data_IF_668072862753
#
_entry.id   IF_668072862753
#
_cell.length_a   1.000
_cell.length_b   1.000
_cell.length_c   1.000
_cell.angle_alpha   90.00
_cell.angle_beta   90.00
_cell.angle_gamma   90.00
#
_symmetry.space_group_name_H-M   'P 1'
#
loop_
_entity.id
_entity.type
_entity.pdbx_description
1 polymer ?
#
# COMPACT_ATOMS: atom_id res chain seq x y z
N UNK A 1 7.86 -26.04 -5.63
CA UNK A 1 6.56 -25.11 -5.60
C UNK A 1 5.52 -26.03 -5.72
N UNK A 2 4.25 -25.79 -3.98
CA UNK A 2 2.84 -26.27 -3.74
C UNK A 2 2.33 -26.11 -4.70
N UNK A 3 1.18 -26.71 -5.56
CA UNK A 3 0.25 -25.98 -6.21
C UNK A 3 -0.96 -25.19 -5.50
N UNK A 4 -1.73 -24.26 -6.21
CA UNK A 4 -2.49 -23.87 -5.87
C UNK A 4 -3.61 -24.57 -4.95
N UNK A 5 -4.08 -24.03 -3.67
CA UNK A 5 -5.71 -25.08 -3.78
C UNK A 5 -6.45 -24.90 -5.26
N UNK A 6 -7.56 -25.52 -4.98
CA UNK A 6 -8.63 -24.92 -5.86
C UNK A 6 -9.30 -23.72 -5.64
N UNK A 7 -9.27 -23.70 -4.19
CA UNK A 7 -10.15 -22.62 -4.15
C UNK A 7 -9.33 -21.58 -2.85
N UNK A 8 -8.06 -20.24 -3.71
CA UNK A 8 -7.91 -19.54 -3.14
C UNK A 8 -8.34 -18.51 -2.79
N UNK A 9 -8.14 -18.33 -1.43
CA UNK A 9 -8.20 -17.32 -0.13
C UNK A 9 -7.05 -16.28 -0.45
N UNK A 10 -7.43 -14.90 -0.79
CA UNK A 10 -6.19 -13.50 -0.74
C UNK A 10 -7.13 -12.54 -0.39
N UNK A 11 -5.64 -12.47 0.28
CA UNK A 11 -5.97 -11.21 1.33
C UNK A 11 -5.55 -9.81 1.07
N UNK A 12 -6.17 -9.15 0.61
CA UNK A 12 -6.08 -7.78 -0.03
C UNK A 12 -5.66 -6.38 0.52
N UNK A 13 -4.17 -6.08 0.62
CA UNK A 13 -4.29 -5.08 1.38
C UNK A 13 -3.50 -3.72 0.83
N UNK A 14 -4.23 -2.50 1.12
CA UNK A 14 -3.73 -0.91 0.58
C UNK A 14 -2.31 -0.72 1.30
N UNK A 15 -1.47 -1.02 0.09
CA UNK A 15 -0.11 -0.84 0.95
C UNK A 15 0.63 0.22 1.28
N UNK A 16 -0.21 1.15 0.49
CA UNK A 16 0.23 2.83 0.93
C UNK A 16 -0.57 3.23 2.53
N UNK A 17 -1.62 2.90 2.53
CA UNK A 17 -2.19 2.55 4.17
C UNK A 17 -1.26 2.13 5.18
N UNK A 18 -1.04 0.36 4.80
CA UNK A 18 -0.52 0.07 5.36
C UNK A 18 0.57 0.15 5.63
N UNK A 19 1.72 0.45 5.00
CA UNK A 19 2.60 0.89 5.44
C UNK A 19 2.74 2.53 5.83
N UNK A 20 2.46 3.18 5.54
CA UNK A 20 2.16 4.16 6.62
C UNK A 20 1.52 4.08 7.81
N UNK A 21 0.31 3.02 8.03
CA UNK A 21 -0.25 3.11 9.45
C UNK A 21 0.83 1.96 9.96
N UNK A 22 1.91 1.07 9.76
CA UNK A 22 3.04 0.69 10.04
C UNK A 22 4.18 1.73 10.35
N UNK A 23 4.65 2.74 9.82
CA UNK A 23 5.36 3.75 9.84
C UNK A 23 4.45 4.48 10.97
N UNK A 24 3.73 5.17 10.97
CA UNK A 24 3.05 5.86 12.53
C UNK A 24 3.57 5.25 13.42
N UNK A 25 2.63 3.89 13.96
CA UNK A 25 3.06 3.44 14.87
C UNK A 25 4.36 2.69 15.31
N UNK A 26 4.81 2.33 14.34
CA UNK A 26 6.42 2.34 15.09
C UNK A 26 7.21 3.70 15.01
N UNK A 27 7.03 4.56 14.36
CA UNK A 27 7.32 5.95 14.61
C UNK A 27 9.17 5.53 13.79
N UNK A 28 8.76 5.44 12.53
CA UNK A 28 10.13 5.19 11.34
C UNK A 28 9.47 4.95 10.42
N UNK A 29 9.84 5.25 9.46
CA UNK A 29 9.60 5.06 8.12
C UNK A 29 9.70 3.34 8.26
N UNK A 30 8.33 2.47 7.67
CA UNK A 30 8.31 1.26 7.03
C UNK A 30 8.01 1.00 5.73
N UNK A 31 8.69 0.52 5.12
CA UNK A 31 9.07 -0.03 3.31
C UNK A 31 8.34 -1.61 3.52
N UNK A 32 8.46 -1.57 2.16
CA UNK A 32 8.22 -3.47 2.04
C UNK A 32 9.59 -4.04 2.44
N UNK A 33 10.77 -3.27 2.20
CA UNK A 33 12.06 -4.11 2.90
C UNK A 33 12.31 -4.30 4.40
N UNK A 34 11.71 -3.38 5.27
CA UNK A 34 12.08 -3.31 6.91
C UNK A 34 10.44 -3.71 7.79
N UNK A 35 9.14 -4.08 6.74
CA UNK A 35 8.41 -4.91 7.77
C UNK A 35 8.84 -5.35 8.79
N UNK A 36 8.14 -5.21 10.29
CA UNK A 36 8.60 -5.77 10.98
C UNK A 36 8.28 -7.44 11.12
N UNK A 37 8.86 -8.25 11.50
CA UNK A 37 8.68 -9.39 11.55
C UNK A 37 8.06 -9.65 12.38
N UNK A 38 7.38 -9.66 13.50
CA UNK A 38 5.90 -9.36 14.14
C UNK A 38 4.33 -9.00 13.36
N UNK A 39 4.95 -8.01 12.74
CA UNK A 39 3.54 -7.87 11.48
C UNK A 39 3.37 -9.33 10.26
N UNK A 40 4.91 -9.80 9.46
CA UNK A 40 4.49 -10.64 9.13
C UNK A 40 4.40 -11.74 9.70
N UNK A 41 4.22 -12.42 10.75
CA UNK A 41 4.08 -13.32 11.64
C UNK A 41 2.23 -13.16 11.91
N UNK A 42 1.62 -12.06 12.25
CA UNK A 42 0.44 -11.42 12.17
C UNK A 42 -0.02 -11.65 11.19
N UNK A 43 0.12 -11.87 9.73
CA UNK A 43 -0.26 -12.24 8.85
C UNK A 43 -0.06 -13.21 8.21
N UNK A 44 0.85 -14.07 8.46
CA UNK A 44 0.76 -15.17 8.36
C UNK A 44 0.20 -15.90 8.89
N UNK A 45 -0.65 -15.69 10.50
CA UNK A 45 -1.51 -16.61 11.18
C UNK A 45 -3.31 -16.39 10.60
N UNK A 46 -3.57 -15.71 9.51
CA UNK A 46 -4.44 -15.81 9.34
C UNK A 46 -5.17 -16.30 8.23
N UNK A 47 -4.47 -17.68 8.17
CA UNK A 47 -4.08 -18.75 7.30
C UNK A 47 -4.72 -18.73 5.33
N UNK A 48 -4.37 -17.71 5.33
CA UNK A 48 -4.47 -17.09 3.33
C UNK A 48 -3.16 -17.88 2.47
N UNK A 49 -3.74 -18.48 1.53
CA UNK A 49 -3.05 -18.66 0.83
C UNK A 49 -1.98 -17.53 -0.14
N UNK A 50 -2.47 -16.38 -0.26
CA UNK A 50 -1.48 -15.56 -0.87
C UNK A 50 -2.18 -13.63 -0.08
N UNK A 51 -0.82 -13.30 0.17
CA UNK A 51 -0.98 -11.48 0.34
C UNK A 51 -1.27 -10.74 -1.34
N UNK A 52 -2.63 -9.96 -1.13
CA UNK A 52 -2.13 -8.70 -2.69
C UNK A 52 -1.85 -7.56 -2.14
N UNK A 53 -0.86 -7.15 -2.39
CA UNK A 53 -0.40 -5.84 -2.34
C UNK A 53 -0.96 -4.82 -2.99
N UNK A 54 -2.05 -4.20 -2.91
CA UNK A 54 -2.93 -3.08 -3.84
C UNK A 54 -1.96 -2.31 -4.17
N UNK A 55 -1.90 -1.53 -5.54
CA UNK A 55 -1.20 -0.36 -5.52
C UNK A 55 0.08 0.20 -5.49
N UNK A 56 0.85 -1.53 -5.10
CA UNK A 56 2.55 -1.23 -5.31
C UNK A 56 3.64 -0.39 -6.66
N UNK A 57 2.73 -0.21 -7.54
CA UNK A 57 3.66 0.55 -8.45
C UNK A 57 3.24 1.79 -8.68
N UNK A 58 4.03 2.65 -9.33
CA UNK A 58 4.71 4.50 -9.09
C UNK A 58 3.26 4.76 -10.09
N UNK A 59 2.92 5.85 -9.12
CA UNK A 59 1.23 6.14 -9.51
C UNK A 59 1.82 7.65 -10.52
N UNK A 60 0.58 7.96 -11.21
CA UNK A 60 0.79 8.65 -12.39
C UNK A 60 0.68 10.09 -11.68
N UNK A 61 1.39 10.70 -11.69
CA UNK A 61 1.47 12.20 -11.60
C UNK A 61 0.32 12.89 -11.79
N UNK A 62 -0.18 12.81 -12.76
CA UNK A 62 -1.52 13.49 -13.64
C UNK A 62 -2.60 13.20 -12.82
N UNK A 63 -2.88 12.33 -12.18
CA UNK A 63 -3.89 11.50 -11.60
C UNK A 63 -3.82 11.94 -10.39
N UNK A 64 -2.56 11.73 -9.65
CA UNK A 64 -2.45 12.62 -8.17
C UNK A 64 -3.12 14.13 -8.62
N UNK A 65 -2.72 14.86 -9.23
CA UNK A 65 -2.69 16.45 -9.48
C UNK A 65 -4.39 16.28 -9.96
N UNK A 66 -5.47 15.55 -10.39
CA UNK A 66 -6.61 15.48 -10.77
C UNK A 66 -7.12 15.17 -9.46
N UNK A 67 -7.39 14.29 -8.47
CA UNK A 67 -7.62 14.22 -6.95
C UNK A 67 -7.20 14.91 -6.02
N UNK A 68 -6.16 16.11 -6.60
CA UNK A 68 -5.69 17.53 -5.35
C UNK A 68 -7.04 17.98 -5.40
N UNK A 69 -7.46 18.34 -6.86
CA UNK A 69 -8.24 19.26 -7.25
C UNK A 69 -9.95 18.95 -6.18
N UNK A 70 -10.28 17.80 -6.16
CA UNK A 70 -11.45 17.35 -5.07
C UNK A 70 -11.03 17.27 -3.75
N UNK A 71 -10.19 17.79 -3.28
CA UNK A 71 -9.95 18.01 -1.69
C UNK A 71 -10.68 18.22 -0.58
N UNK A 72 -11.70 19.50 -0.78
CA UNK A 72 -12.06 19.70 -0.32
C UNK A 72 -13.58 18.60 -0.29
N UNK A 73 -13.57 17.53 -0.63
CA UNK A 73 -15.19 16.47 -1.18
C UNK A 73 -14.41 15.47 0.02
N UNK A 74 -13.32 15.42 0.02
CA UNK A 74 -12.81 13.89 1.24
C UNK A 74 -12.90 15.08 2.54
N UNK A 75 -12.78 16.25 2.85
CA UNK A 75 -12.85 16.77 4.53
C UNK A 75 -13.80 16.70 5.57
N UNK A 76 -14.99 16.49 4.47
CA UNK A 76 -15.89 15.93 5.41
C UNK A 76 -16.18 14.49 5.95
N UNK A 77 -15.16 13.53 5.45
CA UNK A 77 -15.02 12.43 5.76
C UNK A 77 -13.59 11.58 6.54
N UNK A 78 -12.54 12.76 5.83
CA UNK A 78 -11.32 12.46 6.54
C UNK A 78 -11.17 14.60 7.03
N UNK A 79 -11.39 14.68 7.90
CA UNK A 79 -11.20 15.80 8.66
C UNK A 79 -10.04 16.35 9.38
N UNK A 80 -9.03 15.70 9.34
CA UNK A 80 -7.28 15.50 9.48
C UNK A 80 -6.90 15.48 8.35
N UNK A 81 -7.17 15.42 6.93
CA UNK A 81 -6.52 15.69 5.68
C UNK A 81 -5.52 16.51 5.34
N UNK A 82 -4.51 15.69 5.10
CA UNK A 82 -3.42 16.81 4.27
C UNK A 82 -3.38 16.10 3.19
N UNK A 83 -2.51 17.05 2.53
CA UNK A 83 -2.50 17.45 0.79
C UNK A 83 -1.31 16.31 0.22
N UNK A 84 -0.95 15.98 1.63
CA UNK A 84 0.14 15.08 1.22
C UNK A 84 -0.33 13.11 1.97
N UNK A 85 -1.37 13.36 2.34
CA UNK A 85 -2.45 11.92 2.05
C UNK A 85 -2.86 11.75 0.82
N UNK A 86 -2.97 12.77 -0.16
CA UNK A 86 -4.25 12.50 -1.32
C UNK A 86 -2.63 12.22 -2.73
N UNK A 87 -2.67 10.67 -2.42
CA UNK A 87 -1.84 10.09 -3.48
C UNK A 87 -1.96 9.91 -4.71
N UNK A 88 -3.72 9.86 -4.94
CA UNK A 88 -4.21 9.44 -6.36
C UNK A 88 -4.49 8.26 -6.12
N UNK A 89 -5.11 7.21 -7.21
CA UNK A 89 -6.13 5.98 -6.97
C UNK A 89 -4.48 4.90 -7.32
N UNK A 90 -4.84 4.25 -6.81
CA UNK A 90 -3.91 2.94 -6.78
C UNK A 90 -3.49 2.22 -7.90
N UNK A 91 -4.58 2.15 -8.76
CA UNK A 91 -4.78 1.59 -10.28
C UNK A 91 -4.95 2.84 -11.22
N UNK A 92 -4.10 4.01 -11.03
CA UNK A 92 -3.88 4.56 -11.71
C UNK A 92 -2.14 4.71 -12.13
N UNK A 93 -1.62 3.28 -12.49
CA UNK A 93 -0.46 3.14 -12.68
C UNK A 93 0.25 4.35 -13.85
N UNK A 94 1.64 5.17 -13.30
CA UNK A 94 1.99 5.67 -14.05
C UNK A 94 2.94 5.04 -15.09
N UNK A 95 3.73 3.99 -14.26
CA UNK A 95 4.61 3.36 -14.98
C UNK A 95 4.61 1.84 -13.99
N UNK A 96 5.11 0.36 -14.50
CA UNK A 96 5.33 -0.48 -13.63
C UNK A 96 6.40 -0.78 -13.19
N UNK A 97 7.01 0.09 -12.56
CA UNK A 97 8.19 0.40 -11.27
C UNK A 97 7.56 0.51 -10.06
N UNK A 98 8.03 -0.52 -8.88
CA UNK A 98 7.81 -0.53 -7.46
C UNK A 98 7.95 0.50 -7.55
N UNK A 99 6.95 1.76 -6.30
CA UNK A 99 7.24 3.07 -5.74
C UNK A 99 8.59 3.19 -4.69
N UNK A 100 8.83 3.82 -5.05
CA UNK A 100 10.15 4.26 -4.19
C UNK A 100 10.01 4.29 -2.63
N UNK A 101 8.84 4.72 -2.52
CA UNK A 101 8.18 4.82 -1.27
C UNK A 101 7.71 3.66 -0.74
N UNK A 102 7.91 2.79 -1.55
CA UNK A 102 7.79 1.13 -0.81
C UNK A 102 9.14 0.28 -1.00
N UNK A 103 10.79 1.42 -0.94
CA UNK A 103 11.29 0.49 -0.91
C UNK A 103 11.95 0.34 -2.29
N UNK A 104 11.10 0.54 -3.48
CA UNK A 104 11.40 0.37 -4.73
C UNK A 104 11.36 -1.45 -5.55
N UNK A 105 11.83 -1.61 -6.29
CA UNK A 105 11.99 -3.14 -6.48
C UNK A 105 12.78 -3.99 -5.55
N UNK A 106 14.03 -3.39 -4.66
CA UNK A 106 14.25 -4.11 -4.02
C UNK A 106 14.07 -4.65 -2.65
N UNK A 107 12.90 -3.29 -2.03
CA UNK A 107 11.85 -3.60 -0.65
C UNK A 107 11.14 -4.64 -1.38
N UNK A 108 10.80 -5.05 -2.18
CA UNK A 108 9.78 -6.21 -2.96
C UNK A 108 10.50 -8.03 -2.69
N UNK A 109 11.75 -7.92 -2.79
CA UNK A 109 12.34 -8.78 -3.42
C UNK A 109 12.73 -9.98 -2.88
#
# INVERSE_FOLDING_TARGET
>A
MTPWPKKPFIYEINTWVWLDSLSRSYNWPVTLENVPDKVIEELASYDVDAIWLMGIWHRSPAARSSALKYAAQYKPALPDLTYEDIIGSPFAVGSYVVDENFGGRHGLA
#
